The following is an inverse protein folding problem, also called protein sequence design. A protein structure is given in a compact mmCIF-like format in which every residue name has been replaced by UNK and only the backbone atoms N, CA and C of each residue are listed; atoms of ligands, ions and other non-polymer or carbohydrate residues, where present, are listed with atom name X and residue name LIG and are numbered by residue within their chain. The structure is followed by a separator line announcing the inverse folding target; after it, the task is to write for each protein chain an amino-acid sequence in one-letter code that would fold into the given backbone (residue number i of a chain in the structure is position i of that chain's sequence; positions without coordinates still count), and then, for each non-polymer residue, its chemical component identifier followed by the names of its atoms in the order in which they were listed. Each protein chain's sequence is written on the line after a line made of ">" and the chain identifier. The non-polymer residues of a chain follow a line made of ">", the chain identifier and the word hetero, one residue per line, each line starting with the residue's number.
data_IF_816530421119
#
_entry.id   IF_816530421119
#
_cell.length_a   1.000
_cell.length_b   1.000
_cell.length_c   1.000
_cell.angle_alpha   90.00
_cell.angle_beta   90.00
_cell.angle_gamma   90.00
#
_symmetry.space_group_name_H-M   'P 1'
#
loop_
_entity.id
_entity.type
_entity.pdbx_description
1 polymer ?
#
# COMPACT_ATOMS: atom_id res chain seq x y z
N UNK A 1 -23.19 -10.98 -1.45
CA UNK A 1 -21.77 -10.13 -2.60
C UNK A 1 -21.83 -9.45 -1.86
N UNK A 2 -19.86 -8.53 -1.62
CA UNK A 2 -19.25 -7.93 -0.71
C UNK A 2 -19.49 -6.96 -1.13
N UNK A 3 -19.82 -5.94 0.14
CA UNK A 3 -19.69 -4.71 -0.13
C UNK A 3 -18.92 -4.05 -0.34
N UNK A 4 -18.66 -3.01 -1.64
CA UNK A 4 -17.35 -2.14 -1.81
C UNK A 4 -17.19 -1.14 -1.35
N UNK A 5 -17.73 -0.97 -0.12
CA UNK A 5 -17.63 0.35 0.92
C UNK A 5 -17.25 -0.08 1.86
N UNK A 6 -15.85 0.75 2.49
CA UNK A 6 -15.06 -0.25 3.07
C UNK A 6 -14.90 0.64 4.56
N UNK A 7 -15.99 1.86 4.16
CA UNK A 7 -16.36 3.04 5.62
C UNK A 7 -15.05 3.81 5.79
N UNK A 8 -14.91 4.10 7.06
CA UNK A 8 -14.31 5.18 7.72
C UNK A 8 -12.78 4.07 8.22
N UNK A 9 -12.01 4.64 8.11
CA UNK A 9 -10.80 4.03 8.74
C UNK A 9 -9.52 5.35 8.89
N UNK A 10 -8.81 4.59 9.55
CA UNK A 10 -7.76 5.57 10.46
C UNK A 10 -6.37 4.51 9.71
N UNK A 11 -5.31 5.23 9.86
CA UNK A 11 -3.52 4.94 9.63
C UNK A 11 -3.26 4.30 11.12
N UNK A 12 -2.80 3.32 11.34
CA UNK A 12 -1.87 2.53 12.15
C UNK A 12 -0.54 3.12 11.98
N UNK A 13 -0.70 3.28 13.30
CA UNK A 13 1.15 3.92 13.90
C UNK A 13 0.96 3.07 14.83
N UNK A 14 2.92 2.69 14.90
CA UNK A 14 3.17 1.45 15.94
C UNK A 14 2.70 2.06 17.72
N UNK A 15 2.85 3.20 17.51
CA UNK A 15 2.45 4.11 18.93
C UNK A 15 1.28 3.75 19.40
N UNK A 16 0.24 3.44 18.79
CA UNK A 16 -1.20 3.12 19.04
C UNK A 16 -1.35 1.62 19.39
N UNK A 17 -0.27 0.73 19.30
CA UNK A 17 -0.61 -0.55 19.11
C UNK A 17 -1.19 -1.25 20.12
N UNK A 18 -0.78 -0.97 21.49
CA UNK A 18 -1.43 -1.14 22.75
C UNK A 18 -2.62 -0.33 23.16
N UNK A 19 -3.18 0.70 22.66
CA UNK A 19 -4.80 1.72 22.55
C UNK A 19 -5.43 0.51 21.66
N UNK A 20 -4.93 0.44 20.90
CA UNK A 20 -5.73 -0.71 19.65
C UNK A 20 -6.16 -1.57 20.11
N UNK A 21 -5.59 -2.47 20.81
CA UNK A 21 -6.00 -3.58 21.17
C UNK A 21 -6.62 -3.43 22.62
N UNK A 22 -6.47 -2.85 23.51
CA UNK A 22 -7.23 -2.72 24.82
C UNK A 22 -8.54 -1.80 24.32
N UNK A 23 -8.78 -0.80 23.69
CA UNK A 23 -9.80 0.42 23.46
C UNK A 23 -11.05 -0.58 22.44
N UNK A 24 -10.23 -0.90 21.71
CA UNK A 24 -11.18 -1.17 20.74
C UNK A 24 -11.91 -0.11 19.75
N UNK A 25 -11.35 0.42 18.82
CA UNK A 25 -11.91 1.85 18.28
C UNK A 25 -13.01 1.51 17.52
N UNK A 26 -14.00 2.38 17.21
CA UNK A 26 -14.77 2.08 16.31
C UNK A 26 -14.67 2.88 15.09
N UNK A 27 -13.57 1.92 14.44
CA UNK A 27 -13.46 2.38 12.80
C UNK A 27 -14.03 1.13 11.95
N UNK A 28 -14.16 1.24 10.85
CA UNK A 28 -14.19 0.03 9.63
C UNK A 28 -13.30 -0.68 9.14
N UNK A 29 -12.31 0.00 9.05
CA UNK A 29 -11.12 -0.54 8.76
C UNK A 29 -9.74 0.47 9.58
N UNK A 30 -8.67 -0.67 9.38
CA UNK A 30 -7.29 0.05 9.58
C UNK A 30 -6.39 0.12 8.69
N UNK A 31 -5.39 1.25 8.05
CA UNK A 31 -4.63 1.21 7.02
C UNK A 31 -3.21 0.84 7.41
N UNK A 32 -2.73 -0.27 6.73
CA UNK A 32 -1.00 -0.50 7.44
C UNK A 32 0.06 0.25 6.49
N UNK A 33 0.86 0.60 6.61
CA UNK A 33 2.05 1.10 5.50
C UNK A 33 2.30 -0.43 5.39
N UNK A 34 2.52 -0.95 4.24
CA UNK A 34 3.24 -2.31 3.16
C UNK A 34 4.60 -2.08 4.06
N UNK A 35 5.67 -1.22 3.91
CA UNK A 35 6.78 -0.89 3.76
C UNK A 35 6.91 -1.94 5.64
N UNK A 36 6.31 -1.49 6.32
CA UNK A 36 6.56 -1.45 7.97
C UNK A 36 5.53 -2.58 8.49
N UNK A 37 4.55 -3.62 7.14
CA UNK A 37 3.87 -4.58 7.87
C UNK A 37 4.67 -5.67 7.47
N UNK A 38 5.50 -5.65 6.26
CA UNK A 38 6.62 -7.13 6.01
C UNK A 38 8.18 -6.71 5.74
N UNK A 39 8.65 -7.26 6.38
CA UNK A 39 10.29 -7.50 5.86
C UNK A 39 10.76 -8.65 5.77
N UNK A 40 11.83 -8.63 4.63
CA UNK A 40 12.04 -10.60 4.23
C UNK A 40 11.39 -11.17 3.61
N UNK A 41 9.92 -10.85 3.41
CA UNK A 41 8.64 -11.41 3.35
C UNK A 41 7.99 -12.18 4.05
N UNK A 42 8.17 -11.36 5.94
CA UNK A 42 7.52 -12.06 6.65
C UNK A 42 6.70 -10.65 7.85
N UNK A 43 5.38 -10.90 7.86
CA UNK A 43 4.44 -10.11 8.37
C UNK A 43 4.98 -9.75 10.34
N UNK A 44 4.66 -9.05 10.39
CA UNK A 44 5.37 -8.23 11.97
C UNK A 44 3.97 -8.79 12.37
N UNK A 45 4.46 -9.38 13.96
CA UNK A 45 3.03 -9.78 14.71
C UNK A 45 2.25 -8.78 14.92
N UNK A 46 2.65 -7.45 14.98
CA UNK A 46 1.74 -6.53 14.95
C UNK A 46 0.47 -6.32 14.17
N UNK A 47 1.13 -6.54 13.15
CA UNK A 47 0.12 -6.69 11.94
C UNK A 47 -0.67 -7.54 12.37
N UNK A 48 -0.48 -8.98 12.89
CA UNK A 48 -1.24 -10.15 12.80
C UNK A 48 -2.19 -9.73 13.84
N UNK A 49 -1.50 -9.43 14.97
CA UNK A 49 -2.52 -9.18 15.85
C UNK A 49 -3.92 -7.73 15.86
N UNK A 50 -3.36 -7.10 14.82
CA UNK A 50 -4.26 -5.97 14.54
C UNK A 50 -5.22 -6.62 13.35
N UNK A 51 -4.94 -7.77 12.60
CA UNK A 51 -6.14 -8.28 11.64
C UNK A 51 -7.04 -9.25 12.37
N UNK A 52 -6.74 -9.77 13.31
CA UNK A 52 -7.55 -10.50 14.05
C UNK A 52 -9.00 -9.45 14.92
N UNK A 53 -8.37 -8.45 15.17
CA UNK A 53 -9.67 -7.57 15.23
C UNK A 53 -10.24 -6.31 14.45
N UNK A 54 -9.34 -5.62 13.23
CA UNK A 54 -9.77 -4.62 12.28
C UNK A 54 -9.52 -5.54 10.64
N UNK A 55 -10.74 -5.31 10.08
CA UNK A 55 -10.64 -4.91 8.60
C UNK A 55 -9.17 -4.27 8.20
N UNK A 56 -8.08 -4.45 7.59
CA UNK A 56 -6.89 -4.36 7.11
C UNK A 56 -7.64 -3.42 5.81
N UNK A 57 -6.46 -2.27 5.33
CA UNK A 57 -6.35 -1.77 4.01
C UNK A 57 -4.62 -1.77 3.99
N UNK A 58 -4.30 -2.23 2.54
CA UNK A 58 -2.81 -1.95 2.71
C UNK A 58 -2.46 0.01 1.85
N UNK A 59 -1.41 0.10 2.57
CA UNK A 59 -0.69 1.64 1.43
C UNK A 59 0.71 1.32 1.49
N UNK A 60 0.95 1.05 0.15
CA UNK A 60 2.38 1.74 -0.13
C UNK A 60 2.89 2.34 -0.55
N UNK A 61 4.39 3.21 -0.44
CA UNK A 61 5.31 3.90 -0.75
C UNK A 61 6.16 3.78 -1.71
N UNK A 62 6.43 2.48 -1.81
CA UNK A 62 7.20 1.99 -2.43
C UNK A 62 7.40 1.10 -3.67
N UNK A 63 6.19 1.26 -4.39
CA UNK A 63 5.69 0.60 -6.10
C UNK A 63 6.14 1.32 -7.18
N UNK A 64 6.50 3.10 -6.37
CA UNK A 64 6.68 3.71 -7.74
C UNK A 64 6.74 3.44 -8.67
N UNK A 65 5.07 3.48 -9.03
CA UNK A 65 3.99 3.61 -10.72
C UNK A 65 4.92 4.25 -11.59
N UNK A 66 5.21 5.95 -10.94
CA UNK A 66 5.57 6.47 -11.88
C UNK A 66 7.09 6.32 -12.99
N UNK A 67 7.92 5.37 -12.48
CA UNK A 67 9.70 4.95 -13.01
C UNK A 67 9.46 3.78 -13.85
N UNK A 68 9.92 3.78 -14.76
CA UNK A 68 10.11 2.52 -15.92
C UNK A 68 11.02 1.35 -14.98
N UNK A 69 12.54 2.02 -14.68
CA UNK A 69 13.05 0.98 -13.57
C UNK A 69 13.41 1.46 -12.01
N UNK A 70 12.47 0.51 -11.57
CA UNK A 70 12.68 0.90 -10.05
C UNK A 70 13.37 -0.47 -9.54
N UNK A 71 14.38 -0.45 -8.56
CA UNK A 71 14.84 -0.82 -7.52
C UNK A 71 13.78 -1.42 -6.57
N UNK A 72 13.03 -0.96 -5.78
CA UNK A 72 12.27 -1.13 -5.05
C UNK A 72 11.04 -2.01 -5.30
N UNK A 73 10.53 -1.78 -6.59
CA UNK A 73 9.01 -2.45 -6.94
C UNK A 73 9.12 -3.90 -6.59
N UNK A 74 10.00 -4.88 -7.21
CA UNK A 74 9.78 -6.51 -6.63
C UNK A 74 9.95 -6.55 -5.52
N UNK A 75 10.51 -6.29 -4.61
CA UNK A 75 10.33 -5.96 -2.84
C UNK A 75 9.26 -5.56 -2.79
N UNK A 76 8.50 -4.40 -2.74
CA UNK A 76 7.63 -3.88 -2.73
C UNK A 76 6.53 -4.46 -2.94
N UNK A 77 5.99 -5.30 -4.45
CA UNK A 77 5.13 -6.11 -4.62
C UNK A 77 5.30 -7.70 -3.90
N UNK A 78 6.55 -7.67 -3.79
CA UNK A 78 6.21 -9.15 -2.87
C UNK A 78 5.91 -9.00 -1.19
N UNK A 79 6.32 -7.73 -0.85
CA UNK A 79 5.70 -7.22 0.47
C UNK A 79 3.82 -6.99 0.49
N UNK A 80 3.62 -6.87 -0.38
CA UNK A 80 1.87 -6.19 -0.64
C UNK A 80 1.32 -7.75 -1.26
N UNK A 81 1.65 -8.66 -1.79
CA UNK A 81 1.26 -10.13 -2.06
C UNK A 81 1.54 -10.72 -0.77
N UNK A 82 2.69 -10.79 0.31
CA UNK A 82 2.75 -11.04 1.55
C UNK A 82 1.37 -10.87 2.66
N UNK A 83 1.17 -9.44 2.62
CA UNK A 83 0.21 -8.86 3.43
C UNK A 83 -1.04 -9.05 2.95
N UNK A 84 -1.54 -9.21 1.77
CA UNK A 84 -2.55 -10.24 1.00
C UNK A 84 -2.82 -11.21 1.11
N UNK A 85 -2.19 -12.36 1.50
CA UNK A 85 -2.22 -13.35 1.86
C UNK A 85 -2.26 -13.79 2.88
N UNK A 86 -1.31 -13.13 3.89
CA UNK A 86 -1.73 -13.71 5.32
C UNK A 86 -2.15 -13.10 6.16
N UNK A 87 -2.97 -12.01 5.75
CA UNK A 87 -3.71 -11.04 6.74
C UNK A 87 -5.05 -10.23 5.94
N UNK A 88 -5.06 -11.02 4.88
CA UNK A 88 -6.71 -10.71 3.86
C UNK A 88 -6.90 -9.12 3.78
N UNK A 89 -6.10 -8.08 3.63
CA UNK A 89 -6.52 -7.04 2.82
C UNK A 89 -7.35 -6.56 2.06
N UNK A 90 -8.12 -5.94 2.07
CA UNK A 90 -9.48 -6.11 1.75
C UNK A 90 -8.97 -4.89 0.07
N UNK A 91 -8.01 -3.74 0.22
CA UNK A 91 -7.80 -3.14 -1.21
C UNK A 91 -6.09 -2.45 -1.21
N UNK A 92 -5.36 -2.42 -1.98
CA UNK A 92 -4.06 -2.12 -2.22
C UNK A 92 -4.27 -0.55 -2.21
N UNK A 93 -4.06 1.00 -1.39
CA UNK A 93 -3.12 2.07 -2.19
C UNK A 93 -2.22 2.22 -2.34
N UNK A 94 -1.78 3.06 -3.31
CA UNK A 94 -0.48 3.83 -3.49
C UNK A 94 -0.12 4.64 -4.41
N UNK A 95 0.60 5.43 -4.75
CA UNK A 95 0.59 7.17 -5.11
C UNK A 95 1.04 6.66 -6.56
N UNK A 96 0.32 7.97 -7.26
CA UNK A 96 0.94 8.34 -8.83
C UNK A 96 1.86 9.35 -8.43
N UNK A 97 3.62 8.37 -8.41
CA UNK A 97 4.59 8.99 -8.11
C UNK A 97 5.76 8.17 -8.53
N UNK A 98 6.97 8.69 -8.50
CA UNK A 98 8.48 8.32 -8.73
C UNK A 98 9.03 8.35 -7.14
N UNK A 99 9.20 7.37 -6.53
CA UNK A 99 9.60 7.00 -5.28
C UNK A 99 11.39 7.02 -5.19
N UNK A 100 11.67 5.61 -6.31
CA UNK A 100 12.99 5.27 -6.58
C UNK A 100 12.91 5.31 -8.43
N UNK A 101 14.47 4.94 -9.20
CA UNK A 101 14.98 4.89 -10.32
C UNK A 101 15.70 3.52 -10.06
N UNK A 102 16.02 2.81 -10.95
CA UNK A 102 17.60 1.58 -11.26
C UNK A 102 18.10 1.79 -9.79
N UNK A 103 18.72 3.02 -9.23
CA UNK A 103 19.97 2.99 -8.40
C UNK A 103 19.59 3.61 -7.27
N UNK A 104 18.60 4.66 -6.91
CA UNK A 104 18.36 4.90 -5.76
C UNK A 104 17.21 5.53 -5.38
N UNK A 105 16.60 5.19 -3.80
CA UNK A 105 15.74 5.55 -3.62
C UNK A 105 15.60 6.53 -2.92
N UNK A 106 14.72 7.69 -3.55
CA UNK A 106 14.53 9.11 -3.32
C UNK A 106 13.56 9.03 -1.88
N UNK A 107 13.06 8.11 -1.16
CA UNK A 107 12.32 8.46 0.23
C UNK A 107 11.69 9.19 0.15
N UNK A 108 10.91 10.00 -1.10
CA UNK A 108 10.20 10.73 -1.30
C UNK A 108 8.67 10.67 -2.26
N UNK A 109 7.92 10.91 -2.13
CA UNK A 109 6.90 11.04 -3.48
C UNK A 109 7.17 12.21 -4.50
N UNK A 110 8.06 11.70 -5.61
CA UNK A 110 8.52 12.86 -6.73
C UNK A 110 7.19 12.61 -7.58
N UNK A 111 6.87 13.89 -8.08
CA UNK A 111 5.72 14.10 -8.70
C UNK A 111 6.47 13.54 -10.52
N UNK A 112 5.43 13.09 -10.85
CA UNK A 112 5.68 12.54 -12.78
C UNK A 112 4.90 13.66 -13.61
N UNK A 113 5.49 13.73 -15.04
CA UNK A 113 5.00 14.22 -15.73
C UNK A 113 4.07 13.96 -16.37
N UNK A 114 2.59 14.63 -16.84
CA UNK A 114 1.28 14.27 -17.25
C UNK A 114 1.48 14.53 -18.14
N UNK A 115 1.86 12.84 -19.44
CA UNK A 115 2.22 12.49 -20.35
C UNK A 115 1.03 11.64 -20.55
N UNK A 116 0.30 10.90 -21.62
CA UNK A 116 -0.32 10.13 -22.16
C UNK A 116 0.45 8.42 -21.57
N UNK A 117 1.79 8.53 -22.03
CA UNK A 117 2.65 7.30 -22.09
C UNK A 117 2.98 6.74 -20.50
N UNK A 118 3.08 7.89 -19.92
CA UNK A 118 3.02 8.02 -18.06
C UNK A 118 1.64 7.37 -17.71
N UNK A 119 0.54 7.66 -18.03
CA UNK A 119 -0.53 7.22 -17.27
C UNK A 119 -0.84 5.72 -17.78
N UNK A 120 -0.67 5.57 -19.43
CA UNK A 120 -0.56 3.98 -19.47
C UNK A 120 0.35 3.40 -18.81
N UNK A 121 1.44 3.62 -18.32
CA UNK A 121 2.24 2.79 -17.51
C UNK A 121 2.04 2.74 -15.92
N UNK A 122 1.59 3.91 -15.58
CA UNK A 122 1.17 3.58 -14.20
C UNK A 122 -0.03 2.77 -13.94
N UNK A 123 -1.28 2.45 -15.47
CA UNK A 123 -2.42 2.09 -15.18
C UNK A 123 -2.07 0.52 -15.47
N UNK A 124 -1.05 0.66 -16.56
CA UNK A 124 -0.32 -1.06 -16.66
C UNK A 124 0.14 -1.73 -15.29
N UNK A 125 1.17 -1.08 -14.83
CA UNK A 125 1.50 -1.40 -13.57
C UNK A 125 0.61 -1.47 -12.63
N UNK A 126 -0.04 -0.69 -12.09
CA UNK A 126 -1.51 -1.11 -10.83
C UNK A 126 -2.16 -2.27 -11.41
N UNK A 127 -2.96 -2.46 -12.67
CA UNK A 127 -3.10 -3.76 -13.11
C UNK A 127 -2.58 -4.80 -12.87
N UNK A 128 -1.16 -4.97 -13.30
CA UNK A 128 -0.01 -6.13 -12.59
C UNK A 128 -0.33 -6.42 -11.25
N UNK A 129 -0.29 -5.43 -10.50
CA UNK A 129 -0.17 -5.57 -8.96
C UNK A 129 -1.33 -6.06 -8.42
N UNK A 130 -2.71 -5.81 -8.95
CA UNK A 130 -4.25 -5.83 -9.19
C UNK A 130 -3.87 -7.64 -9.18
N UNK A 131 -3.66 -8.00 -10.44
CA UNK A 131 -3.49 -9.26 -10.76
C UNK A 131 -2.69 -10.20 -9.90
N UNK A 132 -1.56 -9.92 -9.83
CA UNK A 132 -0.37 -10.62 -9.22
C UNK A 132 -1.66 -11.00 -7.15
N UNK A 133 -2.21 -9.55 -6.90
CA UNK A 133 -2.82 -9.89 -5.25
C UNK A 133 -4.31 -10.21 -5.37
N UNK A 134 -4.48 -10.72 -6.39
CA UNK A 134 -6.48 -10.66 -6.55
C UNK A 134 -6.91 -9.46 -5.90
N UNK A 135 -6.35 -8.71 -5.35
CA UNK A 135 -6.75 -6.99 -4.89
C UNK A 135 -7.16 -5.91 -5.64
N UNK A 136 -8.41 -5.14 -5.49
CA UNK A 136 -8.40 -3.64 -6.28
C UNK A 136 -6.79 -2.83 -5.67
N UNK A 137 -6.66 -1.84 -6.75
CA UNK A 137 -5.61 -1.13 -6.57
C UNK A 137 -6.14 0.25 -6.81
N UNK A 138 -6.15 1.09 -5.61
CA UNK A 138 -6.58 2.67 -5.71
C UNK A 138 -5.16 3.31 -5.82
N UNK A 139 -5.30 4.14 -6.61
CA UNK A 139 -4.41 5.41 -6.92
C UNK A 139 -4.35 6.36 -6.34
N UNK A 140 -3.65 7.08 -5.69
CA UNK A 140 -3.85 8.60 -4.89
C UNK A 140 -2.89 9.65 -6.07
N UNK A 141 -3.74 10.65 -5.52
CA UNK A 141 -2.59 11.75 -6.54
C UNK A 141 -2.02 12.77 -5.24
N UNK A 142 -0.63 12.49 -5.43
CA UNK A 142 -0.03 13.35 -4.18
C UNK A 142 -0.01 15.00 -4.79
N UNK A 143 0.09 16.14 -3.40
CA UNK A 143 -0.05 17.36 -3.33
C UNK A 143 1.34 17.72 -4.56
N UNK A 144 1.65 18.51 -5.52
CA UNK A 144 2.25 18.97 -6.03
C UNK A 144 2.23 20.18 -6.70
N UNK A 145 2.77 21.00 -6.57
CA UNK A 145 2.25 22.82 -7.19
C UNK A 145 2.89 22.96 -8.74
N UNK A 146 3.64 21.50 -9.45
CA UNK A 146 4.16 21.71 -10.92
C UNK A 146 2.39 21.72 -11.60
#
# INVERSE_FOLDING_TARGET
>A
MSSTTIGVGISYRPQFLRSLLDLRLEVDHLEVLVEHSSYGGCISGQVKLLAERYPLVAHGVNQSFGTEHCRTRKAAVAATSCLAREVGVRWIGDHIAATADAVTNARQLLPVPRTEQLVRRIATNARALGRITGLPVVLEYIASSI
#
